data_IF_317979246148
#
_entry.id   IF_317979246148
#
_cell.length_a   1.000
_cell.length_b   1.000
_cell.length_c   1.000
_cell.angle_alpha   90.00
_cell.angle_beta   90.00
_cell.angle_gamma   90.00
#
_symmetry.space_group_name_H-M   'P 1'
#
loop_
_entity.id
_entity.type
_entity.pdbx_description
1 polymer ?
#
# COMPACT_ATOMS: atom_id res chain seq x y z
N UNK A 1 -10.92 -2.35 -45.98
CA UNK A 1 -11.56 -1.97 -44.73
C UNK A 1 -10.70 -1.97 -44.07
N UNK A 2 -9.78 -1.10 -43.47
CA UNK A 2 -9.04 -1.40 -42.28
C UNK A 2 -10.07 -0.92 -40.87
N UNK A 3 -10.48 -2.30 -40.59
CA UNK A 3 -10.92 -1.87 -38.72
C UNK A 3 -9.78 -1.19 -38.32
N UNK A 4 -9.91 0.15 -37.46
CA UNK A 4 -9.44 0.47 -36.32
C UNK A 4 -9.20 -0.82 -35.53
N UNK A 5 -7.38 -1.09 -35.69
CA UNK A 5 -6.97 -1.15 -34.51
C UNK A 5 -7.63 -0.87 -32.90
N UNK A 6 -8.07 -1.07 -31.97
CA UNK A 6 -8.88 -1.04 -30.85
C UNK A 6 -7.57 -0.91 -30.13
N UNK A 7 -7.56 0.80 -29.36
CA UNK A 7 -6.18 0.90 -28.20
C UNK A 7 -6.13 0.18 -27.26
N UNK A 8 -4.98 -0.55 -27.17
CA UNK A 8 -4.58 -1.74 -26.45
C UNK A 8 -4.71 -0.62 -25.02
N UNK A 9 -6.07 -0.76 -24.18
CA UNK A 9 -6.16 -0.26 -22.80
C UNK A 9 -5.60 -1.10 -21.82
N UNK A 10 -4.33 -1.22 -21.95
CA UNK A 10 -3.93 -2.24 -20.95
C UNK A 10 -2.53 -1.70 -20.79
N UNK A 11 -1.42 -2.32 -20.16
CA UNK A 11 0.38 -2.09 -20.45
C UNK A 11 1.10 -2.37 -21.27
N UNK A 12 1.31 -1.54 -21.77
CA UNK A 12 2.55 -2.03 -22.76
C UNK A 12 3.65 -3.03 -22.75
N UNK A 13 3.69 -4.06 -21.55
CA UNK A 13 4.55 -5.29 -21.26
C UNK A 13 4.55 -5.14 -20.04
N UNK A 14 5.47 -6.22 -19.68
CA UNK A 14 5.42 -6.93 -18.53
C UNK A 14 6.30 -6.57 -17.32
N UNK A 15 7.39 -5.69 -17.80
CA UNK A 15 8.47 -4.63 -16.95
C UNK A 15 6.91 -3.26 -16.40
N UNK A 16 6.78 -2.57 -17.64
CA UNK A 16 5.48 -1.48 -17.12
C UNK A 16 4.71 -2.19 -16.41
N UNK A 17 4.21 -3.80 -16.04
CA UNK A 17 3.05 -4.03 -15.11
C UNK A 17 3.84 -4.27 -13.96
N UNK A 18 5.17 -4.39 -14.01
CA UNK A 18 5.86 -4.74 -12.75
C UNK A 18 5.90 -3.76 -12.07
N UNK A 19 6.19 -3.07 -12.66
CA UNK A 19 6.40 -1.50 -12.04
C UNK A 19 5.46 -0.53 -11.32
N UNK A 20 4.19 -0.60 -12.32
CA UNK A 20 2.96 -0.39 -12.13
C UNK A 20 2.61 -1.15 -10.55
N UNK A 21 2.28 -2.13 -10.71
CA UNK A 21 2.04 -3.13 -9.79
C UNK A 21 3.14 -2.67 -8.29
N UNK A 22 4.09 -2.47 -8.34
CA UNK A 22 5.27 -2.68 -7.42
C UNK A 22 4.72 -0.87 -6.89
N UNK A 23 4.67 -0.13 -8.02
CA UNK A 23 3.99 0.90 -6.98
C UNK A 23 3.11 1.54 -6.30
N UNK A 24 2.33 0.31 -6.62
CA UNK A 24 0.67 0.51 -6.07
C UNK A 24 0.84 0.04 -4.98
N UNK A 25 1.82 -1.31 -4.21
CA UNK A 25 2.25 -1.98 -3.21
C UNK A 25 2.96 -0.56 -2.55
N UNK A 26 4.40 -0.50 -2.88
CA UNK A 26 5.51 0.40 -2.42
C UNK A 26 4.47 1.55 -1.61
N UNK A 27 3.95 1.71 -0.86
CA UNK A 27 3.38 3.25 -0.50
C UNK A 27 3.55 3.49 0.91
N UNK A 28 2.94 4.21 1.65
CA UNK A 28 2.84 4.50 3.27
C UNK A 28 3.46 3.28 4.62
N UNK A 29 2.85 2.69 4.10
CA UNK A 29 2.88 1.23 4.44
C UNK A 29 4.37 0.62 4.65
N UNK A 30 5.29 1.02 3.91
CA UNK A 30 6.22 0.27 3.70
C UNK A 30 7.46 1.29 4.40
N UNK A 31 7.14 2.59 4.48
CA UNK A 31 7.95 3.66 4.77
C UNK A 31 7.46 4.65 5.91
N UNK A 32 6.62 4.65 6.73
CA UNK A 32 6.31 4.93 7.38
C UNK A 32 5.75 3.41 8.70
N UNK A 33 4.67 2.92 8.34
CA UNK A 33 4.02 1.99 9.21
C UNK A 33 4.97 0.26 9.49
N UNK A 34 5.76 0.10 8.52
CA UNK A 34 6.48 -1.13 8.89
C UNK A 34 7.51 -0.55 9.49
N UNK A 35 8.27 0.49 9.50
CA UNK A 35 9.46 1.02 10.53
C UNK A 35 8.82 1.25 12.02
N UNK A 36 7.85 1.91 11.96
CA UNK A 36 7.09 1.94 13.67
C UNK A 36 6.82 0.31 14.06
N UNK A 37 6.07 -0.35 13.81
CA UNK A 37 5.66 -1.46 14.28
C UNK A 37 6.94 -2.75 14.04
N UNK A 38 7.93 -2.29 13.28
CA UNK A 38 9.04 -3.20 13.79
C UNK A 38 9.71 -2.85 15.23
N UNK A 39 9.59 -1.58 15.28
CA UNK A 39 10.24 -0.74 16.37
C UNK A 39 9.74 -1.53 17.44
N UNK A 40 8.18 -1.15 17.78
CA UNK A 40 7.50 -1.74 18.60
C UNK A 40 7.55 -2.82 18.84
N UNK A 41 7.64 -3.89 17.97
CA UNK A 41 7.23 -5.29 18.36
C UNK A 41 8.94 -6.31 17.93
N UNK A 42 9.99 -5.52 18.68
CA UNK A 42 11.00 -5.89 18.89
C UNK A 42 12.02 -6.37 17.51
N UNK A 43 12.27 -5.62 16.66
CA UNK A 43 13.22 -5.87 15.33
C UNK A 43 12.93 -7.45 14.58
N UNK A 44 14.27 -7.98 14.90
CA UNK A 44 14.33 -9.18 13.68
C UNK A 44 13.32 -10.34 13.70
N UNK A 45 12.54 -10.73 14.77
CA UNK A 45 11.61 -11.36 15.15
C UNK A 45 10.32 -11.18 14.04
N UNK A 46 10.11 -9.94 14.59
CA UNK A 46 9.04 -9.40 13.94
C UNK A 46 9.31 -9.32 12.14
N UNK A 47 10.52 -9.14 11.95
CA UNK A 47 10.82 -8.81 10.40
C UNK A 47 10.81 -10.45 10.10
N UNK A 48 11.16 -11.34 10.35
CA UNK A 48 11.24 -12.68 9.55
C UNK A 48 9.48 -13.27 9.70
N UNK A 49 8.87 -13.03 10.93
CA UNK A 49 7.27 -13.60 10.65
C UNK A 49 6.54 -12.40 10.08
N UNK A 50 6.86 -11.22 9.36
CA UNK A 50 6.30 -10.51 8.46
C UNK A 50 6.48 -11.28 7.23
N UNK A 51 8.25 -11.36 6.82
CA UNK A 51 8.69 -12.02 5.83
C UNK A 51 7.55 -13.26 5.43
N UNK A 52 7.92 -13.96 6.42
CA UNK A 52 7.02 -15.50 6.09
C UNK A 52 5.42 -15.08 5.85
N UNK A 53 4.58 -14.44 6.38
CA UNK A 53 3.53 -14.01 6.17
C UNK A 53 3.56 -13.31 4.32
N UNK A 54 4.18 -12.64 3.99
CA UNK A 54 4.35 -12.11 3.24
C UNK A 54 4.12 -12.93 1.89
N UNK A 55 5.30 -14.10 2.27
CA UNK A 55 5.32 -15.52 1.07
C UNK A 55 4.10 -16.11 1.08
N UNK A 56 3.71 -16.50 2.61
CA UNK A 56 2.14 -17.76 2.82
C UNK A 56 1.18 -16.82 2.05
N UNK A 57 0.92 -15.54 2.43
CA UNK A 57 -0.07 -14.83 2.53
C UNK A 57 -0.31 -14.22 1.30
N UNK A 58 0.45 -13.37 1.30
CA UNK A 58 0.20 -11.85 0.02
C UNK A 58 0.73 -12.62 -0.71
N UNK A 59 1.69 -13.66 -1.50
CA UNK A 59 2.09 -13.92 -2.41
C UNK A 59 0.37 -14.71 -3.22
N UNK A 60 0.31 -15.53 -2.62
CA UNK A 60 -0.97 -16.46 -2.99
C UNK A 60 -2.26 -15.57 -3.31
N UNK A 61 -2.35 -14.39 -1.75
CA UNK A 61 -3.40 -13.99 -2.42
C UNK A 61 -3.67 -12.98 -3.77
N UNK A 62 -2.35 -12.36 -3.97
CA UNK A 62 -2.72 -11.74 -5.15
C UNK A 62 -2.03 -12.43 -6.30
N UNK A 63 -1.50 -13.31 -6.16
CA UNK A 63 -1.88 -14.18 -7.55
C UNK A 63 -3.31 -14.71 -7.66
N UNK A 64 -4.12 -14.95 -6.51
CA UNK A 64 -5.41 -14.99 -7.06
C UNK A 64 -6.47 -13.70 -7.56
N UNK A 65 -5.41 -12.64 -6.96
CA UNK A 65 -6.38 -11.15 -7.70
C UNK A 65 -6.15 -11.07 -8.76
N UNK A 66 -4.80 -11.43 -9.00
CA UNK A 66 -4.55 -11.01 -10.67
C UNK A 66 -5.80 -12.39 -11.54
N UNK A 67 -5.29 -13.44 -10.88
CA UNK A 67 -6.24 -14.28 -11.88
C UNK A 67 -7.69 -13.62 -11.72
N UNK A 68 -8.17 -13.41 -11.01
CA UNK A 68 -9.48 -12.90 -10.91
C UNK A 68 -9.81 -11.75 -11.72
N UNK A 69 -8.89 -10.83 -11.74
CA UNK A 69 -8.95 -9.26 -12.75
C UNK A 69 -8.90 -10.09 -14.17
N UNK A 70 -7.85 -10.78 -14.68
CA UNK A 70 -7.24 -11.35 -16.17
C UNK A 70 -8.52 -11.99 -16.71
N UNK A 71 -8.99 -12.77 -15.48
CA UNK A 71 -10.36 -13.79 -16.18
C UNK A 71 -11.78 -13.20 -16.39
N UNK A 72 -11.86 -12.30 -15.56
CA UNK A 72 -13.15 -11.72 -15.26
C UNK A 72 -13.79 -10.40 -16.13
N UNK A 73 -12.80 -9.08 -16.44
CA UNK A 73 -12.83 -8.46 -17.20
C UNK A 73 -13.47 -7.08 -16.39
N UNK A 74 -13.57 -6.08 -17.02
CA UNK A 74 -14.76 -5.06 -16.92
C UNK A 74 -14.93 -4.69 -15.54
N UNK A 75 -13.76 -4.50 -14.76
CA UNK A 75 -13.74 -3.64 -13.17
C UNK A 75 -14.40 -4.59 -12.12
N UNK A 76 -13.97 -4.38 -10.75
CA UNK A 76 -14.31 -5.30 -9.88
C UNK A 76 -15.69 -5.92 -9.67
N UNK A 77 -16.69 -5.30 -10.36
CA UNK A 77 -17.75 -6.01 -10.09
C UNK A 77 -18.17 -7.15 -11.10
N UNK A 78 -17.60 -6.73 -12.70
CA UNK A 78 -17.94 -7.56 -13.61
C UNK A 78 -16.52 -9.01 -13.44
N UNK A 79 -15.79 -8.77 -12.71
CA UNK A 79 -14.51 -9.59 -12.79
C UNK A 79 -15.12 -10.67 -11.64
N UNK A 80 -15.99 -10.04 -10.61
CA UNK A 80 -16.53 -11.85 -9.95
C UNK A 80 -17.66 -11.95 -10.76
N UNK A 81 -18.40 -11.50 -10.96
CA UNK A 81 -19.63 -12.06 -12.07
C UNK A 81 -19.43 -12.46 -13.07
N UNK A 82 -18.27 -12.89 -13.55
CA UNK A 82 -18.12 -12.62 -14.76
C UNK A 82 -16.90 -14.91 -14.39
N UNK A 83 -16.37 -15.26 -13.46
CA UNK A 83 -16.14 -16.43 -12.87
C UNK A 83 -16.79 -17.46 -13.44
N UNK A 84 -17.73 -17.77 -14.11
CA UNK A 84 -18.13 -18.98 -14.73
C UNK A 84 -19.13 -20.03 -13.94
N UNK A 85 -19.59 -19.60 -12.14
CA UNK A 85 -20.23 -20.67 -11.39
C UNK A 85 -21.33 -19.96 -11.21
N UNK A 86 -22.50 -20.99 -11.65
CA UNK A 86 -23.58 -20.44 -10.56
C UNK A 86 -23.97 -19.36 -10.11
N UNK A 87 -23.01 -19.28 -8.70
CA UNK A 87 -23.09 -18.66 -7.46
C UNK A 87 -22.37 -17.33 -7.62
N UNK A 88 -21.74 -17.03 -8.95
CA UNK A 88 -20.68 -16.06 -9.62
C UNK A 88 -21.42 -14.46 -9.54
N UNK A 89 -22.62 -14.41 -9.91
CA UNK A 89 -23.11 -13.58 -9.94
C UNK A 89 -23.82 -12.90 -8.85
N UNK A 90 -23.58 -13.58 -7.65
CA UNK A 90 -23.86 -12.90 -6.21
C UNK A 90 -22.74 -11.87 -5.71
N UNK A 91 -21.58 -12.63 -5.94
CA UNK A 91 -20.29 -12.44 -6.00
C UNK A 91 -19.95 -10.60 -6.44
N UNK A 92 -20.77 -10.62 -7.12
CA UNK A 92 -20.66 -8.57 -7.81
C UNK A 92 -20.81 -8.24 -6.37
N UNK A 93 -21.13 -8.27 -5.49
CA UNK A 93 -21.76 -7.71 -3.96
C UNK A 93 -19.87 -7.27 -3.32
N UNK A 94 -19.06 -8.33 -3.37
CA UNK A 94 -17.57 -8.28 -2.94
C UNK A 94 -17.02 -6.93 -4.28
N UNK A 95 -17.50 -7.12 -5.13
CA UNK A 95 -16.80 -5.64 -5.86
C UNK A 95 -17.12 -4.37 -5.59
N UNK A 96 -18.56 -4.32 -5.41
CA UNK A 96 -19.15 -2.92 -4.76
C UNK A 96 -18.41 -2.24 -3.61
N UNK A 97 -18.36 -3.71 -2.76
CA UNK A 97 -17.38 -3.48 -1.50
C UNK A 97 -16.29 -3.00 -1.48
N UNK A 98 -15.36 -4.07 -2.49
CA UNK A 98 -13.82 -3.43 -2.71
C UNK A 98 -13.75 -1.57 -3.59
N UNK A 99 -15.06 -1.40 -4.26
CA UNK A 99 -15.39 0.24 -4.74
C UNK A 99 -15.28 1.13 -3.53
N UNK A 100 -16.35 0.82 -2.66
CA UNK A 100 -16.26 1.45 -1.29
C UNK A 100 -15.66 1.58 -0.57
N UNK A 101 -14.39 -0.16 -0.04
CA UNK A 101 -13.39 0.12 0.27
C UNK A 101 -12.30 1.34 -0.15
N UNK A 102 -12.16 1.24 -1.02
CA UNK A 102 -11.03 1.47 -1.82
C UNK A 102 -11.26 3.16 -1.56
N UNK A 103 -12.59 3.97 -1.60
CA UNK A 103 -12.91 5.25 -1.57
C UNK A 103 -12.46 5.53 0.12
N UNK A 104 -13.42 4.88 0.97
CA UNK A 104 -12.84 5.19 2.48
C UNK A 104 -11.37 4.98 2.47
N UNK A 105 -10.50 4.30 1.98
CA UNK A 105 -9.08 3.90 2.08
C UNK A 105 -8.60 5.16 1.43
N UNK A 106 -8.76 5.40 0.60
CA UNK A 106 -8.12 6.71 -0.13
C UNK A 106 -8.12 7.83 0.53
N UNK A 107 -9.83 8.30 1.37
CA UNK A 107 -10.35 9.37 1.82
C UNK A 107 -9.15 9.75 2.61
N UNK A 108 -8.79 8.86 3.64
CA UNK A 108 -7.46 8.88 5.01
C UNK A 108 -6.57 8.76 4.24
N UNK A 109 -6.42 7.66 3.05
CA UNK A 109 -5.17 8.08 2.73
C UNK A 109 -4.51 9.07 2.13
N UNK A 110 -5.25 10.08 1.54
CA UNK A 110 -4.86 11.39 0.55
C UNK A 110 -4.69 12.30 1.67
N UNK A 111 -5.16 12.07 2.81
CA UNK A 111 -4.80 13.39 4.59
C UNK A 111 -3.37 13.04 4.59
N UNK A 112 -2.99 11.50 4.89
CA UNK A 112 -1.67 11.34 5.25
C UNK A 112 -0.67 11.73 3.93
N UNK A 113 -1.05 11.44 3.11
CA UNK A 113 -0.35 11.48 1.69
C UNK A 113 -0.07 13.29 1.40
N UNK A 114 -1.10 13.68 2.30
CA UNK A 114 -0.89 15.04 2.10
C UNK A 114 0.25 15.62 3.07
N UNK A 115 0.08 15.16 4.86
CA UNK A 115 1.34 15.40 5.59
C UNK A 115 2.78 15.44 4.81
N UNK A 116 2.91 14.36 3.77
CA UNK A 116 4.14 14.57 3.67
C UNK A 116 4.51 15.34 2.05
N UNK A 117 3.72 15.76 1.66
CA UNK A 117 3.75 17.40 1.09
C UNK A 117 3.85 18.48 2.13
N UNK A 118 3.43 19.03 2.91
CA UNK A 118 3.68 19.57 3.55
C UNK A 118 5.35 19.67 4.24
N UNK A 119 5.72 18.22 4.85
CA UNK A 119 6.88 17.76 5.23
C UNK A 119 8.08 18.30 4.25
N UNK A 120 7.13 18.08 2.45
CA UNK A 120 8.66 18.73 1.85
C UNK A 120 8.61 19.97 2.12
N UNK A 121 7.28 21.06 1.95
CA UNK A 121 7.73 22.34 2.08
C UNK A 121 8.47 23.19 3.58
N UNK A 122 8.22 22.14 4.31
CA UNK A 122 9.16 22.34 5.69
C UNK A 122 10.42 21.51 5.53
N UNK A 123 10.84 21.04 4.88
CA UNK A 123 11.91 20.77 4.29
C UNK A 123 12.75 21.47 3.43
N UNK A 124 12.16 22.51 2.40
CA UNK A 124 12.53 23.25 1.74
C UNK A 124 12.86 24.38 2.60
N UNK A 125 12.35 24.71 3.41
CA UNK A 125 12.02 26.23 3.82
C UNK A 125 13.31 26.20 5.21
N UNK A 126 14.15 25.37 5.63
CA UNK A 126 14.94 25.02 5.83
C UNK A 126 15.07 24.77 7.51
N UNK A 127 13.70 24.81 8.16
CA UNK A 127 13.40 25.04 9.38
C UNK A 127 13.62 23.13 10.08
N UNK A 128 13.87 22.04 9.30
CA UNK A 128 14.30 20.87 9.99
C UNK A 128 15.75 20.85 10.48
N UNK A 129 16.55 22.01 9.52
CA UNK A 129 18.11 22.05 10.17
C UNK A 129 17.84 22.47 12.07
N UNK A 130 17.35 22.95 12.05
CA UNK A 130 17.10 23.67 13.64
C UNK A 130 16.43 23.52 14.58
N UNK A 131 15.06 22.21 14.22
CA UNK A 131 14.48 21.75 14.82
C UNK A 131 14.92 20.39 15.99
N UNK A 132 14.40 20.99 17.22
CA UNK A 132 14.42 19.79 17.95
C UNK A 132 13.60 19.12 18.45
N UNK A 133 13.22 17.92 19.28
CA UNK A 133 11.70 17.19 19.23
C UNK A 133 10.77 17.99 20.07
N UNK A 134 11.18 19.17 20.83
CA UNK A 134 9.75 20.05 21.11
C UNK A 134 8.90 20.96 19.97
N UNK A 135 10.55 21.26 19.35
CA UNK A 135 9.74 22.60 18.07
C UNK A 135 9.07 21.64 16.61
N UNK A 136 9.75 19.82 16.58
CA UNK A 136 8.87 19.03 15.92
C UNK A 136 7.71 18.58 16.43
N UNK A 137 7.62 18.43 17.50
CA UNK A 137 6.03 17.64 17.76
C UNK A 137 5.37 18.97 18.06
N UNK A 138 5.69 20.37 18.15
CA UNK A 138 4.92 21.68 17.97
C UNK A 138 4.09 22.25 16.54
N UNK A 139 5.15 22.07 15.62
CA UNK A 139 5.16 21.51 14.01
C UNK A 139 3.84 20.66 13.69
N UNK A 140 4.02 19.52 13.89
CA UNK A 140 2.95 18.43 13.56
C UNK A 140 2.04 18.65 14.62
N UNK A 141 1.47 18.70 15.80
CA UNK A 141 0.40 19.13 16.26
C UNK A 141 -0.21 20.56 15.90
N UNK A 142 0.64 21.31 15.39
CA UNK A 142 0.03 22.58 14.39
C UNK A 142 -0.51 22.30 13.35
N UNK A 143 0.11 21.18 12.44
CA UNK A 143 -0.56 21.10 11.26
C UNK A 143 -1.85 20.06 11.59
N UNK A 144 -1.43 19.61 12.78
CA UNK A 144 -3.33 18.68 12.97
C UNK A 144 -4.46 19.26 13.25
N UNK A 145 -3.97 20.47 13.88
CA UNK A 145 -4.90 21.76 14.18
C UNK A 145 -5.14 22.86 13.41
N UNK A 146 -4.90 22.38 12.16
CA UNK A 146 -4.66 23.67 10.98
C UNK A 146 -5.07 22.63 9.79
N UNK A 147 -7.01 23.18 9.81
CA UNK A 147 -7.80 22.24 9.16
C UNK A 147 -7.33 22.80 7.49
N UNK A 148 -7.27 24.51 7.56
CA UNK A 148 -6.72 24.98 5.76
C UNK A 148 -5.31 24.22 5.31
N UNK A 149 -4.74 23.89 6.42
CA UNK A 149 -3.49 23.36 6.13
C UNK A 149 -3.40 22.21 5.35
N UNK A 150 -4.39 20.80 5.88
CA UNK A 150 -4.53 19.74 5.67
C UNK A 150 -5.60 19.39 4.81
N UNK A 151 -6.62 20.75 4.44
CA UNK A 151 -7.46 20.48 2.94
C UNK A 151 -6.55 20.94 2.11
N UNK A 152 -5.81 21.78 2.06
CA UNK A 152 -5.05 22.35 0.69
C UNK A 152 -4.07 21.09 0.39
N UNK A 153 -3.39 20.90 1.41
CA UNK A 153 -2.86 19.37 1.34
C UNK A 153 -3.10 18.18 0.26
N UNK A 154 -4.48 17.57 0.95
CA UNK A 154 -5.25 16.72 0.85
C UNK A 154 -5.32 17.15 -0.82
N UNK A 155 -5.49 18.33 -1.21
CA UNK A 155 -6.49 18.40 -2.25
C UNK A 155 -5.23 18.88 -3.61
N UNK A 156 -4.43 19.38 -3.41
CA UNK A 156 -2.87 18.67 -3.50
C UNK A 156 -2.93 17.58 -4.44
N UNK A 157 -2.92 16.41 -3.13
CA UNK A 157 -2.70 15.04 -3.66
C UNK A 157 -3.67 14.31 -4.54
N UNK A 158 -4.87 14.64 -4.00
CA UNK A 158 -5.94 14.43 -4.98
C UNK A 158 -5.79 14.94 -6.31
N UNK A 159 -5.87 16.26 -6.61
CA UNK A 159 -5.33 16.85 -7.60
C UNK A 159 -4.47 15.93 -8.78
N UNK A 160 -3.38 15.54 -7.98
CA UNK A 160 -2.29 15.08 -8.63
C UNK A 160 -2.96 13.56 -9.03
N UNK A 161 -3.25 12.82 -7.85
CA UNK A 161 -3.86 11.18 -7.88
C UNK A 161 -5.02 11.15 -9.26
N UNK A 162 -5.96 12.59 -9.38
CA UNK A 162 -6.98 12.52 -10.05
C UNK A 162 -6.43 12.54 -11.84
N UNK A 163 -5.56 13.75 -11.66
CA UNK A 163 -4.52 13.90 -12.74
C UNK A 163 -3.75 12.68 -13.31
N UNK A 164 -2.89 12.00 -13.32
CA UNK A 164 -2.60 10.32 -13.30
C UNK A 164 -3.72 9.23 -13.53
N UNK A 165 -4.94 9.04 -12.88
CA UNK A 165 -5.97 8.27 -13.48
C UNK A 165 -6.83 8.71 -15.02
N UNK A 166 -6.93 10.37 -14.33
CA UNK A 166 -7.78 10.76 -16.05
C UNK A 166 -6.71 10.42 -17.21
N UNK A 167 -5.86 10.43 -17.34
CA UNK A 167 -5.25 10.34 -18.55
C UNK A 167 -5.23 8.53 -19.12
N UNK A 168 -5.88 7.84 -18.28
CA UNK A 168 -5.94 6.39 -18.49
C UNK A 168 -4.66 5.19 -17.89
N UNK A 169 -4.65 4.37 -18.60
CA UNK A 169 -3.56 3.39 -17.85
C UNK A 169 -2.21 3.71 -18.49
N UNK A 170 -2.03 3.32 -19.40
CA UNK A 170 -1.18 3.64 -20.09
C UNK A 170 -0.17 4.83 -20.70
N UNK A 171 -1.34 5.90 -20.75
CA UNK A 171 -0.89 7.29 -21.00
C UNK A 171 -0.88 8.14 -19.60
N UNK A 172 -1.25 7.30 -18.60
CA UNK A 172 -1.32 8.00 -17.35
C UNK A 172 -0.66 7.16 -16.25
N UNK A 173 -0.87 5.74 -15.58
CA UNK A 173 -0.52 4.97 -14.55
C UNK A 173 0.89 4.59 -15.53
N UNK A 174 0.61 4.03 -15.96
CA UNK A 174 2.00 3.31 -16.93
C UNK A 174 3.22 4.54 -16.86
N UNK A 175 2.76 5.79 -17.36
CA UNK A 175 3.63 6.38 -17.79
C UNK A 175 4.46 7.30 -16.69
N UNK A 176 3.49 7.31 -15.65
CA UNK A 176 3.81 7.54 -14.14
C UNK A 176 5.17 6.78 -13.22
N UNK A 177 4.05 5.26 -13.58
CA UNK A 177 4.85 4.46 -13.00
C UNK A 177 6.29 4.00 -13.10
N UNK A 178 6.53 4.48 -14.59
CA UNK A 178 7.91 3.78 -15.15
C UNK A 178 8.89 5.16 -15.08
N UNK A 179 8.67 6.23 -14.77
CA UNK A 179 9.39 6.99 -14.46
C UNK A 179 10.06 7.42 -12.83
N UNK A 180 9.00 7.21 -11.96
CA UNK A 180 8.33 7.48 -10.70
C UNK A 180 9.40 6.06 -10.12
N UNK A 181 8.49 4.99 -10.31
CA UNK A 181 9.29 4.02 -9.37
C UNK A 181 10.84 3.70 -9.48
N UNK A 182 11.74 3.79 -10.70
CA UNK A 182 13.02 3.51 -10.66
C UNK A 182 13.60 4.83 -9.75
N UNK A 183 13.14 5.90 -9.94
CA UNK A 183 13.58 7.02 -9.36
C UNK A 183 13.72 6.93 -7.89
N UNK A 184 12.66 6.62 -7.67
CA UNK A 184 12.03 6.55 -6.15
C UNK A 184 12.88 5.21 -5.43
N UNK A 185 13.25 4.11 -6.12
CA UNK A 185 14.32 2.96 -6.00
C UNK A 185 15.61 3.33 -5.73
N UNK A 186 15.95 4.14 -6.79
CA UNK A 186 17.26 4.77 -6.40
C UNK A 186 17.94 5.17 -5.52
N UNK A 187 16.53 6.50 -5.57
CA UNK A 187 17.01 7.37 -4.37
C UNK A 187 16.70 6.50 -2.54
N UNK A 188 15.91 5.50 -2.36
CA UNK A 188 15.59 5.40 -1.11
C UNK A 188 17.17 4.09 -1.34
N UNK A 189 17.36 3.87 -2.03
CA UNK A 189 19.05 2.88 -1.75
C UNK A 189 19.90 3.78 -1.41
N UNK A 190 20.25 5.19 -1.87
CA UNK A 190 21.38 5.95 -2.32
C UNK A 190 21.46 6.60 -0.53
N UNK A 191 19.64 6.89 -0.89
CA UNK A 191 19.38 7.49 1.42
C UNK A 191 19.63 6.27 2.54
N UNK A 192 19.54 5.39 1.85
CA UNK A 192 19.49 3.70 3.19
C UNK A 192 21.29 3.71 3.05
N UNK A 193 21.63 3.39 2.10
CA UNK A 193 23.58 3.87 1.90
C UNK A 193 23.98 4.59 2.72
N UNK A 194 23.53 6.13 2.83
CA UNK A 194 24.19 6.92 2.85
C UNK A 194 23.76 7.11 4.63
N UNK A 195 22.54 6.47 5.16
CA UNK A 195 22.09 6.56 6.50
C UNK A 195 23.40 5.40 6.91
N UNK A 196 23.27 4.41 6.83
CA UNK A 196 24.06 3.25 6.95
C UNK A 196 26.18 3.51 7.10
N UNK A 197 26.15 4.81 6.01
CA UNK A 197 27.82 4.65 6.23
C UNK A 197 28.12 6.70 7.04
N UNK A 198 27.09 7.08 6.82
CA UNK A 198 26.81 8.55 7.63
C UNK A 198 26.96 8.84 8.66
N UNK A 199 26.39 7.61 9.60
CA UNK A 199 25.62 7.48 10.93
C UNK A 199 26.74 6.37 11.98
N UNK A 200 27.38 6.76 13.20
CA UNK A 200 28.19 5.39 13.92
C UNK A 200 27.53 4.16 14.21
N UNK A 201 25.87 4.41 13.67
CA UNK A 201 24.54 3.21 14.31
C UNK A 201 24.19 2.43 13.04
N UNK A 202 24.94 2.90 11.88
CA UNK A 202 24.46 1.95 10.79
C UNK A 202 24.23 0.23 10.98
N UNK A 203 25.46 -0.28 11.87
CA UNK A 203 25.92 -1.64 12.09
C UNK A 203 24.59 -1.96 12.91
N UNK A 204 24.24 -1.16 14.25
CA UNK A 204 23.35 -1.60 15.29
C UNK A 204 22.00 -1.41 14.47
N UNK A 205 21.32 -0.65 13.19
CA UNK A 205 20.34 -1.04 13.06
C UNK A 205 20.26 -2.02 12.22
N UNK A 206 21.29 -2.57 11.58
CA UNK A 206 21.16 -4.01 10.99
C UNK A 206 21.15 -5.04 11.88
N UNK A 207 21.95 -4.49 12.83
CA UNK A 207 21.91 -6.09 14.04
C UNK A 207 19.91 -6.03 14.17
N UNK A 208 19.62 -4.82 14.83
CA UNK A 208 18.29 -4.52 15.67
C UNK A 208 17.08 -5.26 14.33
N UNK A 209 17.55 -5.12 12.86
CA UNK A 209 16.33 -5.41 12.40
C UNK A 209 16.74 -7.38 12.01
N UNK A 210 17.59 -7.44 11.64
CA UNK A 210 18.00 -8.93 11.22
C UNK A 210 18.30 -10.03 12.72
N UNK A 211 18.72 -9.29 13.71
CA UNK A 211 19.02 -10.16 15.31
C UNK A 211 17.66 -10.78 15.31
N UNK A 212 17.03 -11.76 15.28
CA UNK A 212 15.69 -12.25 15.72
C UNK A 212 15.99 -12.41 17.18
N UNK A 213 14.76 -11.73 18.52
CA UNK A 213 14.23 -11.87 19.60
C UNK A 213 13.57 -12.86 19.66
N UNK A 214 13.16 -14.05 19.50
CA UNK A 214 11.72 -14.51 19.34
C UNK A 214 11.12 -14.48 20.83
N UNK A 215 11.47 -13.74 22.21
CA UNK A 215 10.91 -13.60 22.97
C UNK A 215 9.81 -12.10 22.96
N UNK A 216 10.17 -11.40 22.16
CA UNK A 216 9.56 -10.34 21.61
C UNK A 216 8.14 -10.69 20.76
N UNK A 217 8.28 -11.72 19.94
CA UNK A 217 7.02 -12.19 19.21
C UNK A 217 6.16 -12.51 20.02
N UNK A 218 5.14 -11.72 20.34
CA UNK A 218 3.45 -12.12 20.35
C UNK A 218 2.72 -12.12 20.30
N UNK A 219 1.54 -12.67 20.39
CA UNK A 219 0.25 -13.11 19.48
C UNK A 219 -0.25 -11.73 19.15
N UNK A 220 0.18 -10.36 19.87
CA UNK A 220 -0.05 -9.45 18.79
C UNK A 220 0.50 -9.20 18.13
N UNK A 221 1.81 -8.75 17.93
CA UNK A 221 3.01 -8.92 17.19
C UNK A 221 2.62 -9.98 15.83
N UNK A 222 2.69 -10.88 15.87
CA UNK A 222 2.22 -11.97 15.43
C UNK A 222 0.69 -11.66 13.93
N UNK A 223 -0.67 -10.83 14.82
CA UNK A 223 -1.40 -10.51 13.94
C UNK A 223 -1.28 -9.20 13.56
N UNK A 224 -0.11 -8.26 13.96
CA UNK A 224 0.23 -7.08 13.46
C UNK A 224 0.86 -7.53 11.87
N UNK A 225 1.59 -8.08 12.03
CA UNK A 225 3.10 -8.29 11.22
C UNK A 225 1.87 -9.20 10.06
N UNK A 226 1.06 -10.11 10.53
CA UNK A 226 -0.23 -10.58 8.98
C UNK A 226 -1.09 -9.61 8.56
N UNK A 227 -1.36 -8.86 9.86
CA UNK A 227 -2.44 -7.63 9.15
C UNK A 227 -1.44 -6.25 8.03
N UNK A 228 -0.50 -6.23 8.71
CA UNK A 228 0.72 -5.37 7.64
C UNK A 228 0.75 -6.22 6.66
N UNK A 229 0.91 -7.58 6.21
CA UNK A 229 1.61 -7.89 4.55
C UNK A 229 0.55 -7.61 3.87
N UNK A 230 -1.00 -7.32 4.05
CA UNK A 230 -1.81 -6.63 3.55
C UNK A 230 -2.28 -5.67 3.04
N UNK A 231 -1.64 -4.82 4.19
CA UNK A 231 -1.51 -3.54 3.97
C UNK A 231 -0.55 -3.10 2.97
N UNK A 232 0.51 -3.56 3.47
CA UNK A 232 2.15 -3.43 2.66
C UNK A 232 1.57 -3.54 1.14
N UNK A 233 1.14 -4.76 0.50
CA UNK A 233 1.23 -5.23 -1.09
C UNK A 233 0.05 -4.58 -1.52
N UNK A 234 -0.82 -3.96 -1.01
CA UNK A 234 -2.37 -3.88 -1.09
C UNK A 234 -3.32 -4.30 -2.19
N UNK A 235 -3.19 -5.69 -1.00
CA UNK A 235 -3.93 -6.89 -1.33
C UNK A 235 -5.20 -6.96 -0.32
N UNK A 236 -6.19 -7.72 -1.15
CA UNK A 236 -7.16 -7.71 -0.41
C UNK A 236 -8.70 -7.05 -0.76
N UNK A 237 -8.30 -5.43 -1.59
CA UNK A 237 -9.16 -4.66 -1.87
C UNK A 237 -9.29 -3.93 -3.33
N UNK A 238 -8.90 -5.29 -4.03
CA UNK A 238 -8.70 -5.37 -5.54
C UNK A 238 -7.86 -4.78 -6.58
N UNK A 239 -7.29 -4.10 -5.74
CA UNK A 239 -5.85 -3.09 -6.67
C UNK A 239 -5.02 -4.37 -7.30
N UNK A 240 -4.79 -5.04 -7.06
CA UNK A 240 -3.90 -6.44 -8.20
C UNK A 240 -4.72 -6.70 -9.03
N UNK A 241 -6.65 -6.74 -8.59
CA UNK A 241 -7.25 -7.76 -9.43
C UNK A 241 -7.58 -6.43 -10.73
N UNK A 242 -7.68 -5.45 -10.45
CA UNK A 242 -7.71 -4.45 -11.21
C UNK A 242 -6.41 -4.15 -12.15
N UNK A 243 -5.24 -4.34 -11.93
CA UNK A 243 -3.91 -4.49 -12.50
C UNK A 243 -3.80 -5.18 -13.55
N UNK A 244 -4.77 -6.59 -12.84
CA UNK A 244 -4.57 -8.17 -13.56
C UNK A 244 -5.23 -8.14 -14.69
N UNK A 245 -6.73 -7.48 -14.54
CA UNK A 245 -7.16 -6.94 -16.25
C UNK A 245 -6.66 -6.20 -16.98
N UNK A 246 -5.47 -5.30 -16.48
CA UNK A 246 -4.64 -4.79 -17.44
C UNK A 246 -3.23 -5.22 -17.79
N UNK A 247 -3.18 -6.37 -17.46
CA UNK A 247 -1.82 -7.20 -17.65
C UNK A 247 -2.00 -7.65 -19.30
N UNK A 248 -0.72 -7.60 -19.76
CA UNK A 248 -0.87 -8.10 -20.96
C UNK A 248 -0.80 -9.26 -21.10
N UNK A 249 -1.00 -9.83 -22.39
CA UNK A 249 -0.91 -11.35 -22.53
C UNK A 249 0.26 -11.51 -23.51
N UNK A 250 0.71 -12.94 -23.88
CA UNK A 250 1.78 -13.00 -24.22
C UNK A 250 1.82 -12.98 -25.59
N UNK A 251 3.01 -12.26 -26.57
CA UNK A 251 3.95 -12.34 -25.77
C UNK A 251 4.55 -11.23 -25.04
N UNK A 252 4.04 -10.61 -24.86
CA UNK A 252 4.42 -8.78 -24.17
C UNK A 252 4.44 -8.53 -22.89
N UNK A 253 3.70 -10.28 -21.90
CA UNK A 253 3.27 -9.97 -20.41
C UNK A 253 3.74 -10.61 -20.00
N UNK A 254 4.18 -10.80 -18.78
CA UNK A 254 5.12 -11.50 -18.13
C UNK A 254 4.27 -12.74 -17.24
N UNK A 255 5.15 -14.23 -17.45
CA UNK A 255 3.91 -14.94 -16.26
C UNK A 255 3.77 -14.30 -14.85
N UNK A 256 2.39 -14.13 -14.32
CA UNK A 256 2.09 -14.31 -13.22
C UNK A 256 3.03 -14.39 -11.73
N UNK A 257 3.06 -15.38 -11.99
CA UNK A 257 4.40 -16.03 -10.98
C UNK A 257 5.58 -14.65 -11.12
N UNK A 258 6.09 -14.87 -12.00
CA UNK A 258 7.08 -13.84 -12.49
C UNK A 258 6.79 -12.13 -11.56
N UNK A 259 5.55 -11.68 -12.20
CA UNK A 259 5.22 -10.45 -11.58
C UNK A 259 5.23 -10.56 -10.21
N UNK A 260 4.02 -11.67 -9.33
CA UNK A 260 4.23 -11.53 -8.52
C UNK A 260 5.37 -11.38 -7.15
N UNK A 261 6.17 -12.11 -7.89
CA UNK A 261 7.58 -12.58 -7.19
C UNK A 261 8.39 -11.06 -7.18
N UNK A 262 8.31 -10.50 -8.54
CA UNK A 262 8.93 -9.50 -8.43
C UNK A 262 8.39 -8.15 -7.78
N UNK A 263 7.39 -8.07 -7.63
CA UNK A 263 6.37 -6.84 -7.11
C UNK A 263 6.88 -7.37 -5.22
N UNK A 264 6.27 -8.59 -4.69
CA UNK A 264 7.32 -9.00 -3.41
C UNK A 264 7.96 -8.69 -2.98
N UNK A 265 9.03 -8.84 -4.00
CA UNK A 265 10.17 -8.76 -3.86
C UNK A 265 10.30 -6.97 -3.55
N UNK A 266 10.07 -6.60 -4.24
CA UNK A 266 10.50 -4.52 -4.91
C UNK A 266 10.07 -4.48 -3.58
N UNK A 267 8.89 -4.52 -3.25
CA UNK A 267 7.66 -4.58 -1.74
C UNK A 267 8.96 -4.37 -0.15
N UNK A 268 8.99 -5.45 -0.26
CA UNK A 268 9.65 -6.47 0.97
C UNK A 268 11.29 -5.47 0.62
N UNK A 269 11.80 -5.10 0.21
CA UNK A 269 13.13 -4.66 -0.12
C UNK A 269 12.97 -3.07 0.22
N UNK A 270 11.86 -2.51 -0.32
CA UNK A 270 11.39 -1.08 0.03
C UNK A 270 11.46 -0.87 1.40
N UNK A 271 10.65 -1.99 2.26
CA UNK A 271 10.48 -1.81 3.57
C UNK A 271 11.40 -2.01 4.48
N UNK A 272 12.21 -3.04 4.22
CA UNK A 272 13.29 -3.31 4.94
C UNK A 272 14.40 -2.02 4.71
N UNK A 273 14.80 -1.51 2.98
CA UNK A 273 15.54 0.01 3.38
C UNK A 273 14.97 0.51 4.06
N UNK A 274 14.14 1.16 3.99
CA UNK A 274 13.37 2.09 5.14
C UNK A 274 13.49 2.32 6.53
N UNK A 275 13.33 0.89 6.85
CA UNK A 275 13.57 1.00 8.10
C UNK A 275 15.14 0.69 8.97
N UNK A 276 15.65 0.07 8.07
CA UNK A 276 17.21 0.04 8.49
C UNK A 276 17.59 2.26 7.77
N UNK A 277 17.21 2.78 7.37
CA UNK A 277 17.69 4.17 7.18
C UNK A 277 16.99 4.90 8.35
N UNK A 278 16.15 4.44 8.58
CA UNK A 278 14.96 5.28 9.87
C UNK A 278 15.97 4.76 11.21
N UNK A 279 16.40 3.45 11.28
CA UNK A 279 16.84 2.98 12.42
C UNK A 279 18.01 3.54 12.78
N UNK A 280 19.14 3.80 11.90
CA UNK A 280 20.20 3.96 11.93
C UNK A 280 20.07 5.67 11.89
N UNK A 281 19.60 6.32 11.38
CA UNK A 281 19.33 7.87 11.85
C UNK A 281 19.29 7.64 13.25
N UNK A 282 17.92 7.47 13.80
CA UNK A 282 17.13 7.62 14.83
C UNK A 282 18.25 7.00 16.03
N UNK A 283 18.85 6.02 16.09
CA UNK A 283 19.64 5.32 16.71
C UNK A 283 21.23 6.09 17.07
N UNK A 284 21.44 6.93 15.73
CA UNK A 284 22.47 7.66 15.74
C UNK A 284 22.30 8.91 16.80
N UNK A 285 21.05 9.60 17.30
CA UNK A 285 20.21 10.71 18.14
C UNK A 285 20.42 9.77 19.73
N UNK A 286 20.23 8.29 19.83
CA UNK A 286 20.08 8.12 21.02
C UNK A 286 18.63 7.82 21.31
N UNK A 287 17.81 7.90 20.13
CA UNK A 287 16.18 7.76 20.57
C UNK A 287 16.28 6.24 20.52
N UNK A 288 14.94 6.07 20.17
CA UNK A 288 14.59 4.55 20.72
C UNK A 288 13.97 4.41 19.38
N UNK A 289 13.40 3.07 19.57
CA UNK A 289 13.11 2.06 18.37
C UNK A 289 11.29 2.19 18.25
N UNK A 290 10.85 2.44 19.10
CA UNK A 290 9.36 2.48 19.51
C UNK A 290 9.10 3.86 19.55
N UNK A 291 8.52 4.61 18.66
CA UNK A 291 8.15 6.09 18.59
C UNK A 291 6.60 6.62 17.90
N UNK A 292 6.01 5.06 17.60
CA UNK A 292 4.80 5.09 17.14
C UNK A 292 4.49 5.76 16.01
N UNK A 293 3.26 6.25 15.61
CA UNK A 293 3.41 7.29 14.88
C UNK A 293 3.87 8.66 14.38
N UNK A 294 4.79 8.96 15.38
CA UNK A 294 5.32 10.34 15.44
C UNK A 294 6.98 10.56 14.66
N UNK A 295 7.25 8.83 14.70
CA UNK A 295 8.63 8.27 14.11
C UNK A 295 8.82 9.12 12.73
N UNK A 296 7.90 9.01 12.03
CA UNK A 296 8.29 9.67 10.37
C UNK A 296 8.15 11.63 10.54
N UNK A 297 7.33 12.01 11.75
CA UNK A 297 6.85 12.72 10.98
C UNK A 297 7.50 14.10 12.00
N UNK A 298 7.86 13.72 13.25
CA UNK A 298 8.33 14.05 14.32
C UNK A 298 9.80 13.94 14.37
N UNK A 299 10.31 12.35 14.91
CA UNK A 299 11.56 12.17 15.13
C UNK A 299 12.49 11.81 13.84
N UNK A 300 12.20 11.76 13.00
CA UNK A 300 12.95 11.25 11.79
C UNK A 300 13.47 13.22 11.27
N UNK A 301 12.42 14.06 11.12
CA UNK A 301 12.86 15.39 10.63
C UNK A 301 14.00 15.90 11.50
N UNK A 302 13.67 15.83 13.15
CA UNK A 302 14.66 16.33 14.17
C UNK A 302 16.04 15.25 13.56
N UNK A 303 16.36 14.43 13.69
CA UNK A 303 17.24 13.40 13.24
C UNK A 303 18.21 13.43 11.64
N UNK A 304 17.00 14.14 11.10
CA UNK A 304 17.74 14.43 9.39
C UNK A 304 18.16 16.01 10.15
N UNK A 305 17.49 16.61 10.20
CA UNK A 305 18.21 17.60 10.97
C UNK A 305 19.83 18.04 11.24
N UNK A 306 20.04 16.86 12.01
CA UNK A 306 21.15 16.87 12.71
C UNK A 306 22.61 16.01 11.73
N UNK A 307 21.63 15.82 10.70
CA UNK A 307 23.08 14.98 9.78
C UNK A 307 23.79 16.00 8.70
N UNK A 308 24.95 15.55 8.26
CA UNK A 308 25.75 16.75 7.34
C UNK A 308 24.62 16.72 6.26
N UNK A 309 24.43 17.61 5.44
CA UNK A 309 23.49 17.90 4.15
C UNK A 309 21.98 17.48 4.74
N UNK A 310 21.61 17.19 6.13
CA UNK A 310 20.16 16.69 5.97
C UNK A 310 19.14 17.43 5.46
N UNK A 311 19.34 18.54 5.65
CA UNK A 311 17.71 19.55 4.84
C UNK A 311 17.80 18.71 3.51
N UNK A 312 18.98 18.63 2.61
CA UNK A 312 19.31 18.21 1.38
C UNK A 312 18.31 16.60 1.48
N UNK A 313 18.45 15.66 2.21
CA UNK A 313 18.16 14.56 2.52
C UNK A 313 16.87 14.49 2.99
N UNK A 314 16.43 15.04 3.64
CA UNK A 314 14.76 15.58 3.94
C UNK A 314 13.98 16.23 3.15
N UNK A 315 14.59 16.49 1.89
CA UNK A 315 13.94 17.18 0.88
C UNK A 315 13.72 16.00 -0.25
N UNK A 316 14.41 15.39 -0.66
CA UNK A 316 14.69 14.09 -1.48
C UNK A 316 13.86 13.12 -0.71
N UNK A 317 13.79 12.57 0.94
CA UNK A 317 13.50 11.72 1.53
C UNK A 317 11.50 11.82 1.26
N UNK A 318 11.09 13.40 1.63
CA UNK A 318 10.01 13.64 1.69
C UNK A 318 9.23 13.31 0.63
N UNK A 319 10.13 14.38 -0.41
CA UNK A 319 9.46 13.95 -1.76
C UNK A 319 9.51 12.42 -2.11
N UNK A 320 10.56 11.66 -1.75
CA UNK A 320 10.02 10.18 -2.29
C UNK A 320 9.22 9.54 -1.85
N UNK A 321 8.28 9.50 -0.45
CA UNK A 321 7.74 9.24 0.22
C UNK A 321 6.51 9.84 -0.71
N UNK A 322 6.13 11.33 -0.78
CA UNK A 322 5.03 11.84 -1.67
C UNK A 322 4.90 10.99 -2.77
N UNK A 323 5.62 10.97 -3.56
CA UNK A 323 5.43 10.25 -4.93
C UNK A 323 5.30 8.51 -4.76
N UNK A 324 5.69 7.89 -3.37
CA UNK A 324 5.41 6.32 -3.16
C UNK A 324 4.05 6.77 -2.56
N UNK A 325 3.37 7.37 -1.98
CA UNK A 325 1.72 7.78 -1.67
C UNK A 325 0.87 7.70 -2.62
N UNK A 326 1.63 8.69 -3.61
CA UNK A 326 0.86 8.74 -5.15
C UNK A 326 0.28 7.74 -5.61
N UNK A 327 1.36 6.49 -6.13
CA UNK A 327 1.81 5.73 -6.72
C UNK A 327 0.61 4.79 -6.31
N UNK A 328 0.29 4.17 -4.96
CA UNK A 328 -0.73 3.80 -4.06
C UNK A 328 -1.61 4.51 -4.47
N UNK A 329 -2.03 6.10 -3.84
CA UNK A 329 -4.00 6.46 -3.90
C UNK A 329 -3.68 6.40 -5.69
N UNK A 330 -3.14 6.49 -6.74
CA UNK A 330 -3.87 6.51 -7.86
C UNK A 330 -4.27 4.81 -8.13
N UNK A 331 -3.60 3.63 -7.79
CA UNK A 331 -4.54 2.44 -7.53
C UNK A 331 -5.38 2.32 -6.91
N UNK A 332 -5.57 2.81 -5.98
CA UNK A 332 -6.99 2.81 -4.82
C UNK A 332 -7.96 3.41 -5.76
N UNK A 333 -7.60 4.79 -6.16
CA UNK A 333 -8.97 5.44 -7.33
C UNK A 333 -9.25 4.43 -8.45
N UNK A 334 -8.27 3.05 -9.11
CA UNK A 334 -8.66 3.19 -10.03
C UNK A 334 -9.52 1.78 -10.22
N UNK A 335 -9.37 1.96 -9.02
CA UNK A 335 -10.07 0.25 -8.86
C UNK A 335 -12.23 0.61 -9.01
N UNK A 336 -12.51 1.98 -8.34
CA UNK A 336 -13.64 2.45 -8.73
C UNK A 336 -13.66 3.68 -10.06
N UNK A 337 -12.91 3.77 -10.57
CA UNK A 337 -12.87 4.33 -12.13
C UNK A 337 -13.11 3.57 -12.98
N UNK A 338 -11.98 2.08 -13.19
CA UNK A 338 -12.58 1.38 -13.80
C UNK A 338 -13.02 0.54 -13.93
N UNK A 339 -14.35 0.54 -13.18
CA UNK A 339 -15.88 -0.29 -12.91
C UNK A 339 -16.45 0.86 -14.22
N UNK A 340 -16.66 1.62 -13.63
CA UNK A 340 -17.25 3.06 -14.12
C UNK A 340 -16.95 3.15 -15.93
N UNK A 341 -15.86 3.39 -16.06
CA UNK A 341 -15.60 2.94 -17.61
C UNK A 341 -16.11 1.92 -18.34
N UNK A 342 -15.47 0.80 -17.72
CA UNK A 342 -16.11 -0.28 -17.97
C UNK A 342 -17.70 -0.58 -18.55
N UNK A 343 -18.25 0.09 -17.87
CA UNK A 343 -19.53 0.66 -18.74
C UNK A 343 -20.44 1.66 -19.29
N UNK A 344 -19.20 2.35 -20.30
CA UNK A 344 -19.36 3.13 -20.87
C UNK A 344 -19.04 4.79 -20.76
N UNK A 345 -18.79 5.00 -19.49
CA UNK A 345 -19.06 6.48 -18.97
C UNK A 345 -17.00 7.13 -19.37
N UNK A 346 -17.41 8.44 -19.31
CA UNK A 346 -16.23 9.02 -19.79
C UNK A 346 -15.38 9.06 -18.67
N UNK A 347 -14.35 8.36 -18.88
CA UNK A 347 -12.91 8.28 -17.60
C UNK A 347 -12.78 9.66 -17.04
N UNK A 348 -12.24 10.61 -17.73
CA UNK A 348 -12.22 12.38 -16.98
C UNK A 348 -13.30 12.36 -15.92
N UNK A 349 -14.45 12.40 -16.74
CA UNK A 349 -15.70 12.71 -15.92
C UNK A 349 -16.03 11.94 -14.51
N UNK A 350 -15.48 10.49 -14.52
CA UNK A 350 -15.73 9.71 -13.96
C UNK A 350 -14.84 9.81 -12.63
N UNK A 351 -13.32 9.91 -13.24
CA UNK A 351 -12.30 10.29 -12.18
C UNK A 351 -12.88 11.87 -11.39
N UNK A 352 -12.91 12.60 -12.21
CA UNK A 352 -13.52 13.65 -11.50
C UNK A 352 -14.43 13.96 -10.27
N UNK A 353 -15.71 13.04 -10.65
CA UNK A 353 -16.61 12.77 -9.66
C UNK A 353 -16.25 11.89 -8.39
N UNK A 354 -15.73 10.95 -8.89
CA UNK A 354 -14.77 10.00 -8.02
C UNK A 354 -13.51 10.75 -6.55
N UNK A 355 -13.10 11.62 -7.83
CA UNK A 355 -12.17 12.59 -6.77
C UNK A 355 -12.78 13.57 -5.47
N UNK A 356 -13.76 14.07 -6.62
CA UNK A 356 -14.85 14.76 -5.26
C UNK A 356 -15.26 14.42 -4.23
N UNK A 357 -16.20 12.82 -4.68
CA UNK A 357 -16.70 12.27 -3.76
C UNK A 357 -15.95 11.74 -2.46
N UNK A 358 -14.62 11.37 -2.75
CA UNK A 358 -13.58 11.03 -1.69
C UNK A 358 -13.24 11.78 -0.94
N UNK A 359 -12.92 13.15 -1.89
CA UNK A 359 -12.22 14.94 -1.16
C UNK A 359 -13.46 15.07 -0.19
N UNK A 360 -14.10 14.96 -0.18
CA UNK A 360 -15.60 15.15 0.65
C UNK A 360 -15.83 14.31 2.13
N UNK A 361 -15.58 13.30 1.75
CA UNK A 361 -15.18 12.29 2.81
C UNK A 361 -14.35 12.36 3.72
N UNK A 362 -13.13 13.15 2.44
CA UNK A 362 -11.50 13.39 3.29
C UNK A 362 -11.76 14.43 4.41
N UNK A 363 -12.69 15.29 3.76
CA UNK A 363 -13.06 16.73 4.89
C UNK A 363 -13.59 15.89 6.51
N UNK A 364 -14.27 14.75 6.34
CA UNK A 364 -14.64 14.04 7.65
C UNK A 364 -13.49 13.82 8.46
N UNK A 365 -12.90 13.11 7.78
CA UNK A 365 -11.43 12.56 7.85
C UNK A 365 -10.26 14.11 8.86
N UNK A 366 -10.45 15.37 7.91
CA UNK A 366 -9.50 16.56 8.88
C UNK A 366 -10.30 16.89 9.52
N UNK A 367 -11.58 17.10 9.62
CA UNK A 367 -12.21 17.57 11.17
C UNK A 367 -11.61 16.32 12.10
N UNK A 368 -11.89 15.30 12.03
CA UNK A 368 -11.71 14.48 13.06
C UNK A 368 -10.37 14.52 13.80
N UNK A 369 -9.24 14.97 13.15
CA UNK A 369 -7.60 14.87 13.78
C UNK A 369 -8.08 16.62 14.27
N UNK A 370 -8.63 17.27 14.61
CA UNK A 370 -8.89 18.59 15.23
C UNK A 370 -10.03 18.60 15.70
N UNK A 371 -11.13 19.66 15.69
CA UNK A 371 -12.38 19.83 16.58
C UNK A 371 -13.31 18.74 16.58
N UNK A 372 -13.06 17.75 15.73
CA UNK A 372 -13.64 16.69 16.12
C UNK A 372 -12.95 15.30 16.66
N UNK A 373 -12.15 15.57 17.24
CA UNK A 373 -10.88 14.54 17.59
C UNK A 373 -11.88 14.04 19.02
N UNK A 374 -12.57 14.49 19.35
CA UNK A 374 -13.40 13.84 20.47
C UNK A 374 -14.42 12.91 20.35
N UNK A 375 -15.18 13.19 19.14
CA UNK A 375 -16.16 12.66 18.57
C UNK A 375 -15.65 10.85 18.16
N UNK A 376 -16.49 10.01 18.25
CA UNK A 376 -16.31 8.66 18.44
C UNK A 376 -17.28 8.15 16.93
N UNK A 377 -16.58 7.36 16.08
CA UNK A 377 -18.15 7.14 15.47
C UNK A 377 -17.81 5.49 15.49
N UNK A 378 -17.12 4.74 15.95
CA UNK A 378 -16.87 3.42 16.45
C UNK A 378 -16.15 2.81 17.49
N UNK A 379 -16.70 2.31 18.19
CA UNK A 379 -15.86 2.05 19.62
C UNK A 379 -14.90 2.34 20.25
N UNK A 380 -15.04 3.76 20.59
CA UNK A 380 -14.14 5.07 21.23
C UNK A 380 -12.94 5.10 20.08
N UNK A 381 -13.33 5.00 18.66
CA UNK A 381 -12.02 5.97 17.40
C UNK A 381 -12.98 6.94 16.86
N UNK A 382 -12.51 8.00 16.57
CA UNK A 382 -12.65 8.93 15.86
C UNK A 382 -12.90 8.76 14.26
N UNK A 383 -13.06 9.65 13.37
CA UNK A 383 -13.67 8.75 12.32
C UNK A 383 -11.86 8.44 11.22
N UNK A 384 -11.19 9.19 11.66
CA UNK A 384 -10.02 8.90 11.02
C UNK A 384 -9.77 7.41 11.46
N UNK A 385 -9.36 6.69 12.41
CA UNK A 385 -8.86 5.81 13.43
C UNK A 385 -10.02 4.88 12.70
N UNK A 386 -11.33 4.68 13.17
CA UNK A 386 -12.42 4.16 12.35
C UNK A 386 -12.68 3.85 10.85
N UNK A 387 -11.94 4.77 9.74
CA UNK A 387 -11.85 4.21 8.59
C UNK A 387 -10.55 4.04 8.28
N UNK A 388 -10.02 3.96 9.18
CA UNK A 388 -8.17 3.14 8.93
C UNK A 388 -8.44 1.86 9.09
N UNK A 389 -9.49 1.29 10.41
CA UNK A 389 -9.24 0.16 11.33
C UNK A 389 -10.67 -0.32 9.89
N UNK A 390 -11.79 0.14 9.48
CA UNK A 390 -12.72 -0.67 8.84
C UNK A 390 -12.04 -1.07 7.46
N UNK A 391 -10.86 0.01 6.94
CA UNK A 391 -10.64 -0.48 5.57
C UNK A 391 -9.67 -1.04 5.92
N UNK A 392 -8.33 -0.66 6.11
CA UNK A 392 -6.98 -1.48 6.44
C UNK A 392 -6.82 -2.65 7.51
N UNK A 393 -7.30 -2.43 8.46
CA UNK A 393 -7.18 -3.71 9.53
C UNK A 393 -8.53 -5.05 9.51
N UNK A 394 -9.67 -4.17 8.74
CA UNK A 394 -11.01 -5.47 8.83
C UNK A 394 -10.89 -5.58 7.26
N UNK A 395 -10.72 -4.37 6.82
CA UNK A 395 -11.23 -4.85 5.23
C UNK A 395 -10.28 -5.60 4.32
N UNK A 396 -9.17 -5.43 4.41
CA UNK A 396 -7.88 -6.03 3.45
C UNK A 396 -8.08 -7.44 3.89
N UNK A 397 -7.89 -7.95 4.80
CA UNK A 397 -8.10 -9.63 5.46
C UNK A 397 -9.36 -9.53 4.76
N UNK A 398 -10.26 -9.34 5.14
CA UNK A 398 -11.70 -10.08 4.76
C UNK A 398 -11.97 -10.20 3.24
N UNK A 399 -11.65 -8.96 2.98
CA UNK A 399 -11.17 -9.34 0.95
C UNK A 399 -10.66 -10.07 0.97
N UNK A 400 -9.37 -10.54 1.40
CA UNK A 400 -8.39 -11.50 0.94
C UNK A 400 -8.99 -13.08 1.35
N UNK A 401 -9.75 -12.94 2.38
CA UNK A 401 -10.01 -13.99 2.96
C UNK A 401 -11.52 -14.34 1.41
N UNK A 402 -12.14 -13.41 1.18
CA UNK A 402 -13.15 -13.79 0.07
C UNK A 402 -12.37 -14.65 -0.86
N UNK A 403 -11.48 -13.64 -1.34
CA UNK A 403 -10.72 -13.93 -2.63
C UNK A 403 -10.38 -15.52 -2.69
N UNK A 404 -9.58 -15.83 -1.55
CA UNK A 404 -9.27 -17.11 -1.34
C UNK A 404 -10.00 -18.35 -1.24
N UNK A 405 -10.89 -17.91 -1.02
CA UNK A 405 -11.99 -18.67 -1.04
C UNK A 405 -12.71 -19.08 -2.21
N UNK A 406 -13.05 -18.03 -3.27
CA UNK A 406 -13.14 -17.80 -4.70
C UNK A 406 -12.47 -18.61 -4.89
N UNK A 407 -11.12 -18.33 -5.11
CA UNK A 407 -10.12 -19.03 -6.40
C UNK A 407 -9.89 -20.51 -5.84
N UNK A 408 -9.45 -20.78 -4.05
CA UNK A 408 -9.32 -21.86 -4.02
C UNK A 408 -10.79 -23.09 -3.81
N UNK A 409 -11.78 -22.54 -3.84
CA UNK A 409 -13.42 -23.35 -3.81
C UNK A 409 -14.26 -23.30 -4.63
N UNK A 410 -14.48 -21.71 -5.54
CA UNK A 410 -15.66 -21.75 -6.64
C UNK A 410 -14.65 -22.27 -7.72
N UNK A 411 -13.41 -21.67 -8.25
CA UNK A 411 -12.75 -21.72 -9.37
C UNK A 411 -12.56 -23.03 -9.62
N UNK A 412 -12.38 -23.72 -10.59
CA UNK A 412 -12.20 -25.34 -10.93
C UNK A 412 -10.27 -25.02 -10.76
N UNK A 413 -10.01 -25.76 -10.34
CA UNK A 413 -8.36 -26.68 -10.18
C UNK A 413 -7.94 -26.18 -11.58
N UNK A 414 -8.80 -26.96 -12.98
CA UNK A 414 -8.03 -26.73 -14.13
C UNK A 414 -7.94 -25.29 -14.77
N UNK A 415 -8.73 -24.39 -14.05
CA UNK A 415 -8.65 -23.15 -14.57
C UNK A 415 -7.83 -22.02 -14.30
N UNK A 416 -7.60 -22.68 -13.02
CA UNK A 416 -6.62 -21.61 -11.95
C UNK A 416 -5.42 -22.20 -12.43
N UNK A 417 -5.00 -23.34 -12.59
CA UNK A 417 -3.77 -24.27 -13.12
C UNK A 417 -3.23 -23.79 -14.98
N UNK A 418 -4.46 -23.52 -15.74
CA UNK A 418 -3.86 -22.87 -17.22
C UNK A 418 -3.88 -21.30 -17.00
N UNK A 419 -3.46 -20.55 -15.75
CA UNK A 419 -3.37 -19.28 -15.40
C UNK A 419 -1.75 -19.36 -15.11
N UNK A 420 -1.32 -20.32 -14.45
CA UNK A 420 -0.49 -20.92 -13.99
C UNK A 420 0.82 -21.58 -14.31
N UNK A 421 0.79 -21.30 -16.41
CA UNK A 421 1.26 -22.36 -16.92
C UNK A 421 2.83 -22.80 -16.67
N UNK A 422 3.61 -21.71 -16.08
CA UNK A 422 4.68 -21.94 -15.94
C UNK A 422 5.46 -22.71 -14.73
N UNK A 423 4.47 -22.99 -13.91
CA UNK A 423 4.71 -23.58 -12.50
C UNK A 423 4.56 -25.62 -12.62
N UNK A 424 5.72 -26.00 -12.20
CA UNK A 424 5.77 -27.17 -12.04
C UNK A 424 4.38 -27.78 -11.40
N UNK A 425 3.81 -29.09 -11.83
CA UNK A 425 2.60 -29.68 -10.87
C UNK A 425 3.00 -29.80 -9.49
N UNK A 426 3.73 -29.63 -8.69
CA UNK A 426 4.40 -30.04 -7.81
C UNK A 426 4.09 -28.27 -7.17
N UNK A 427 4.53 -27.54 -7.32
CA UNK A 427 4.55 -26.52 -6.97
C UNK A 427 3.22 -25.89 -7.19
N UNK A 428 2.60 -25.89 -8.44
CA UNK A 428 1.34 -25.22 -8.24
C UNK A 428 0.29 -26.39 -7.06
N UNK A 429 0.44 -27.30 -7.14
CA UNK A 429 -0.04 -28.32 -5.81
C UNK A 429 -0.43 -27.34 -4.81
N UNK A 430 1.07 -26.65 -4.40
CA UNK A 430 1.75 -26.41 -3.10
C UNK A 430 0.68 -25.12 -2.93
N UNK A 431 0.77 -24.21 -4.06
CA UNK A 431 0.46 -23.00 -3.60
C UNK A 431 -1.11 -23.26 -3.67
N UNK A 432 -1.99 -23.93 -4.91
CA UNK A 432 -3.52 -24.20 -4.67
C UNK A 432 -3.54 -24.59 -3.36
N UNK A 433 -2.66 -25.58 -2.67
CA UNK A 433 -3.11 -25.86 -0.93
C UNK A 433 -3.02 -25.22 -0.30
N UNK A 434 -1.97 -24.06 -0.33
CA UNK A 434 -1.78 -22.51 0.48
C UNK A 434 -2.98 -21.98 0.60
N UNK A 435 -3.53 -21.53 -0.82
CA UNK A 435 -4.50 -21.28 -0.69
C UNK A 435 -5.73 -21.25 -0.77
N UNK A 436 -5.93 -22.53 -0.65
CA UNK A 436 -7.26 -23.43 -0.47
C UNK A 436 -7.80 -23.57 1.21
N UNK A 437 -6.28 -24.39 1.77
CA UNK A 437 -6.36 -24.16 3.18
C UNK A 437 -5.48 -23.28 4.20
N UNK A 438 -4.38 -22.87 3.73
CA UNK A 438 -3.64 -22.89 4.70
C UNK A 438 -3.91 -21.27 4.93
N UNK A 439 -3.47 -20.80 4.44
CA UNK A 439 -4.10 -19.08 3.86
C UNK A 439 -5.43 -18.76 4.64
N UNK A 440 -6.51 -18.90 4.04
CA UNK A 440 -7.63 -18.51 4.66
C UNK A 440 -7.75 -18.77 6.11
N UNK A 441 -6.86 -20.09 6.79
CA UNK A 441 -6.93 -20.31 8.03
C UNK A 441 -6.14 -19.18 8.85
N UNK A 442 -5.37 -19.10 8.59
CA UNK A 442 -4.44 -18.21 8.77
C UNK A 442 -5.21 -16.79 8.73
N UNK A 443 -5.89 -16.14 7.81
CA UNK A 443 -6.57 -14.94 7.65
C UNK A 443 -7.76 -14.74 8.78
N UNK A 444 -8.43 -15.83 8.92
CA UNK A 444 -9.17 -15.99 9.63
C UNK A 444 -9.38 -16.08 11.10
N UNK A 445 -7.58 -16.51 11.79
CA UNK A 445 -7.17 -15.98 12.83
C UNK A 445 -6.68 -15.22 13.27
N UNK A 446 -6.67 -14.31 12.34
CA UNK A 446 -6.06 -12.75 12.12
C UNK A 446 -7.31 -11.80 12.46
N UNK A 447 -8.64 -12.30 11.91
CA UNK A 447 -9.81 -11.40 11.59
C UNK A 447 -10.22 -12.04 13.03
N UNK A 448 -10.61 -12.86 13.44
CA UNK A 448 -11.09 -13.65 14.88
C UNK A 448 -10.33 -13.06 16.28
N UNK A 449 -8.60 -12.34 15.85
CA UNK A 449 -7.76 -11.57 16.63
C UNK A 449 -8.58 -10.46 17.64
N UNK A 450 -8.71 -9.92 15.77
CA UNK A 450 -9.21 -8.64 16.02
C UNK A 450 -10.25 -8.39 16.63
N UNK A 451 -11.29 -9.11 16.19
CA UNK A 451 -12.86 -9.02 16.80
C UNK A 451 -12.78 -9.22 18.76
N UNK A 452 -12.10 -10.42 18.82
CA UNK A 452 -12.03 -10.84 20.15
C UNK A 452 -10.99 -10.44 21.09
N UNK A 453 -9.90 -9.76 20.84
CA UNK A 453 -8.57 -9.71 21.70
C UNK A 453 -8.31 -8.63 21.28
N UNK A 454 -8.94 -7.34 20.92
CA UNK A 454 -8.86 -5.81 21.34
C UNK A 454 -9.13 -5.69 22.18
#
# INVERSE_FOLDING_TARGET
MNTPTAKHNGFSGGLAFILAASGSAVGLGNIWKFPYIVGEYGGGAFVLFYLFCVLLLGAPVMMAEIFIGKRGQGGPVNSFANLGSRSAAHLRWVGYAFIIFNFLSLAVYAVVGGWTLYYVAVAFSGEMATMDHASATEAFDGLMNSPAALIICQLVFMGATTFVVARGVSSGIERFSNVIMPAFLVLLFSLTLYALLATDTGWQSIEFMFRPDVSKLTPIAMAEALGHAFTSLTIGLGAMLIYGQYMPSPPEGAPTTRVVSAVVAIDTIVALCAGLMIFAIIFNMGGEAASGPGLLFVSLPVALGELFGGQVVAVFWFGAVFFAALASGVALMEVGVSHFVARGYNRVRVSLVSATAITFIGFSVVWSLGDGSDWELLAGMNIFEALEFITNDLGGPLGGFVILLVVGWMVRKVDYRAHLPELGEGAFNAIHFITRYIAPLLVLAVLAFLVLGG
#
